data_IF_480709989328
#
_entry.id   IF_480709989328
#
_cell.length_a   1.000
_cell.length_b   1.000
_cell.length_c   1.000
_cell.angle_alpha   90.00
_cell.angle_beta   90.00
_cell.angle_gamma   90.00
#
_symmetry.space_group_name_H-M   'P 1'
#
loop_
_entity.id
_entity.type
_entity.pdbx_description
1 polymer ?
#
# COMPACT_ATOMS: atom_id res chain seq x y z
N UNK A 1 24.20 42.64 -7.15
CA UNK A 1 22.60 42.67 -6.26
C UNK A 1 21.96 41.61 -7.05
N UNK A 2 21.84 40.33 -6.59
CA UNK A 2 21.19 39.26 -6.88
C UNK A 2 19.81 39.53 -6.54
N UNK A 3 18.97 40.10 -6.99
CA UNK A 3 17.70 39.83 -6.49
C UNK A 3 16.74 38.54 -7.34
N UNK A 4 16.76 37.60 -5.80
CA UNK A 4 15.91 36.61 -5.73
C UNK A 4 14.41 37.21 -6.16
N UNK A 5 13.97 35.98 -7.55
CA UNK A 5 12.75 36.39 -7.85
C UNK A 5 11.68 35.69 -7.03
N UNK A 6 11.33 35.77 -5.35
CA UNK A 6 10.44 34.67 -4.71
C UNK A 6 9.28 34.75 -5.82
N UNK A 7 8.80 34.65 -6.73
CA UNK A 7 7.66 34.62 -7.26
C UNK A 7 7.75 33.73 -8.67
N UNK A 8 8.72 32.62 -8.87
CA UNK A 8 8.78 32.03 -9.56
C UNK A 8 8.07 30.72 -9.39
N UNK A 9 8.47 30.15 -7.73
CA UNK A 9 7.02 29.07 -7.15
C UNK A 9 5.88 29.22 -6.95
N UNK A 10 5.39 30.71 -7.12
CA UNK A 10 3.99 31.28 -6.77
C UNK A 10 3.11 31.83 -8.01
N UNK A 11 3.52 30.91 -8.96
CA UNK A 11 1.87 30.81 -10.12
C UNK A 11 1.70 29.71 -9.99
N UNK A 12 0.66 29.94 -9.37
CA UNK A 12 -0.66 29.03 -9.15
C UNK A 12 -1.32 29.43 -10.58
N UNK A 13 -1.23 28.48 -11.69
CA UNK A 13 -2.09 28.98 -13.13
C UNK A 13 -3.45 27.88 -12.45
N UNK A 14 -4.09 28.40 -11.71
CA UNK A 14 -5.30 27.81 -11.82
C UNK A 14 -6.26 28.46 -12.98
N UNK A 15 -6.09 26.76 -13.92
CA UNK A 15 -7.05 26.34 -15.15
C UNK A 15 -8.42 26.20 -14.23
N UNK A 16 -9.35 27.56 -15.17
CA UNK A 16 -10.41 27.55 -14.40
C UNK A 16 -11.36 26.45 -15.02
N UNK A 17 -10.91 25.47 -15.67
CA UNK A 17 -11.02 24.41 -16.47
C UNK A 17 -10.30 22.75 -15.91
N UNK A 18 -9.43 23.34 -14.98
CA UNK A 18 -8.25 22.07 -14.35
C UNK A 18 -9.39 20.90 -14.25
N UNK A 19 -9.56 19.85 -14.47
CA UNK A 19 -10.01 18.71 -13.75
C UNK A 19 -9.21 18.36 -12.20
N UNK A 20 -9.65 18.08 -11.47
CA UNK A 20 -9.01 17.92 -10.10
C UNK A 20 -9.01 16.45 -10.16
N UNK A 21 -7.69 16.16 -9.92
CA UNK A 21 -6.98 14.62 -10.32
C UNK A 21 -6.81 14.41 -8.47
N UNK A 22 -6.83 13.17 -8.48
CA UNK A 22 -7.02 12.49 -7.02
C UNK A 22 -5.72 11.24 -7.40
N UNK A 23 -4.97 10.74 -5.93
CA UNK A 23 -4.11 9.43 -6.44
C UNK A 23 -4.79 8.23 -5.92
N UNK A 24 -5.16 7.10 -5.89
CA UNK A 24 -4.76 5.73 -5.51
C UNK A 24 -3.38 5.27 -5.55
N UNK A 25 -3.11 4.89 -4.75
CA UNK A 25 -1.68 3.91 -4.45
C UNK A 25 -2.26 2.44 -4.01
N UNK A 26 -1.06 1.53 -5.04
CA UNK A 26 -1.55 0.09 -4.34
C UNK A 26 0.15 -0.08 -4.19
N UNK A 27 0.12 -0.53 -2.61
CA UNK A 27 1.68 -1.08 -2.30
C UNK A 27 1.27 -2.51 -2.52
N UNK A 28 2.62 -3.37 -2.94
CA UNK A 28 2.85 -4.60 -2.74
C UNK A 28 3.17 -5.20 -1.26
N UNK A 29 2.19 -5.75 -0.82
CA UNK A 29 2.78 -6.18 0.84
C UNK A 29 3.01 -7.74 0.43
N UNK A 30 3.94 -8.29 -0.71
CA UNK A 30 4.68 -9.62 -0.83
C UNK A 30 5.68 -10.03 -0.29
N UNK A 31 5.58 -10.61 0.38
CA UNK A 31 7.13 -11.87 1.07
C UNK A 31 8.36 -11.50 0.11
N UNK A 32 8.15 -11.64 -1.40
CA UNK A 32 9.36 -10.84 -2.34
C UNK A 32 9.42 -9.62 -2.02
N UNK A 33 8.87 -8.22 -1.10
CA UNK A 33 8.86 -7.34 -0.90
C UNK A 33 9.70 -6.85 0.28
N UNK A 34 10.45 -8.09 0.97
CA UNK A 34 10.78 -7.83 2.41
C UNK A 34 11.71 -7.18 2.18
N UNK A 35 13.19 -7.20 1.39
CA UNK A 35 14.17 -6.52 1.54
C UNK A 35 13.91 -4.71 0.97
N UNK A 36 13.03 -4.79 0.25
CA UNK A 36 12.55 -3.68 -0.42
C UNK A 36 11.28 -2.34 0.04
N UNK A 37 10.51 -3.67 0.95
CA UNK A 37 9.43 -2.56 1.48
C UNK A 37 9.27 -0.83 2.46
N UNK A 38 10.61 -1.32 2.85
CA UNK A 38 10.92 0.24 4.00
C UNK A 38 11.41 0.99 2.50
N UNK A 39 12.61 0.46 1.51
CA UNK A 39 12.14 1.95 0.89
C UNK A 39 11.23 2.60 -0.25
N UNK A 40 10.07 1.62 -0.93
CA UNK A 40 9.47 1.22 -1.13
C UNK A 40 8.24 2.49 -0.33
N UNK A 41 8.35 2.10 1.13
CA UNK A 41 7.35 3.09 2.14
C UNK A 41 7.93 4.44 1.65
N UNK A 42 9.11 4.62 2.01
CA UNK A 42 9.97 5.94 2.34
C UNK A 42 9.53 6.91 0.82
N UNK A 43 9.32 6.30 0.01
CA UNK A 43 9.40 6.85 -1.60
C UNK A 43 7.50 7.10 -1.32
N UNK A 44 7.05 6.14 -1.20
CA UNK A 44 5.16 6.44 -0.86
C UNK A 44 4.56 7.49 0.11
N UNK A 45 5.26 7.24 1.27
CA UNK A 45 5.22 8.35 2.62
C UNK A 45 5.91 9.70 1.71
N UNK A 46 6.85 10.25 1.06
CA UNK A 46 7.36 11.36 0.11
C UNK A 46 5.75 11.81 -0.44
N UNK A 47 5.43 10.40 -1.26
CA UNK A 47 4.35 11.37 -2.14
C UNK A 47 2.79 11.45 -1.28
N UNK A 48 2.91 10.99 -0.06
CA UNK A 48 1.54 11.23 0.59
C UNK A 48 1.92 12.46 1.56
N UNK A 49 2.98 12.98 1.87
CA UNK A 49 3.15 14.29 2.36
C UNK A 49 3.14 15.24 1.19
N UNK A 50 3.79 15.24 -0.26
CA UNK A 50 3.21 16.38 -0.95
C UNK A 50 2.01 16.03 -1.43
N UNK A 51 0.97 15.30 -1.58
CA UNK A 51 -0.07 15.19 -1.56
C UNK A 51 -1.39 15.80 -0.37
N UNK A 52 -0.63 15.86 0.93
CA UNK A 52 -1.27 16.71 2.04
C UNK A 52 -1.07 17.98 1.67
N UNK A 53 0.68 18.45 1.20
CA UNK A 53 0.99 19.87 1.13
C UNK A 53 0.17 20.42 0.40
N UNK A 54 -0.13 19.61 -1.20
CA UNK A 54 -0.94 20.48 -2.50
C UNK A 54 -2.38 19.78 -2.50
N UNK A 55 -2.88 19.45 -0.99
CA UNK A 55 -4.46 19.23 -1.21
C UNK A 55 -5.13 18.44 -2.13
N UNK A 56 -4.13 17.35 -2.46
CA UNK A 56 -4.58 16.46 -3.79
C UNK A 56 -5.11 15.57 -3.00
N UNK A 57 -6.03 14.89 -3.24
CA UNK A 57 -6.89 14.12 -2.44
C UNK A 57 -6.11 12.51 -3.09
N UNK A 58 -6.17 11.70 -2.10
CA UNK A 58 -5.29 10.22 -1.82
C UNK A 58 -5.58 9.29 -0.91
N UNK A 59 -5.67 8.07 -1.51
CA UNK A 59 -5.71 6.56 -0.24
C UNK A 59 -4.80 5.61 -0.98
N UNK A 60 -4.13 4.97 0.05
CA UNK A 60 -3.35 3.88 0.20
C UNK A 60 -3.73 2.80 0.32
N UNK A 61 -3.78 1.69 -0.90
CA UNK A 61 -4.33 0.73 -0.30
C UNK A 61 -2.80 -0.59 -0.30
N UNK A 62 -2.89 -1.46 0.53
CA UNK A 62 -1.96 -2.90 0.41
C UNK A 62 -2.65 -3.57 0.23
N UNK A 63 -1.93 -4.55 -0.78
CA UNK A 63 -3.03 -5.89 -0.99
C UNK A 63 -1.84 -7.19 -0.57
N UNK A 64 -2.70 -7.70 0.06
CA UNK A 64 -1.70 -9.32 0.58
C UNK A 64 -2.58 -10.64 0.46
N UNK A 65 -2.47 -12.08 0.28
CA UNK A 65 -2.49 -12.65 0.52
C UNK A 65 -2.13 -13.55 1.86
N UNK A 66 -2.74 -13.97 2.67
CA UNK A 66 -2.27 -14.47 3.95
C UNK A 66 -1.46 -15.86 3.80
N UNK A 67 0.40 -15.71 4.19
CA UNK A 67 0.81 -17.04 4.07
C UNK A 67 0.59 -17.95 4.80
N UNK A 68 -0.29 -17.89 5.71
CA UNK A 68 -0.03 -18.79 6.75
C UNK A 68 -1.61 -19.68 6.30
N UNK A 69 -2.17 -19.51 5.16
CA UNK A 69 -3.15 -20.40 4.80
C UNK A 69 -2.93 -20.59 3.98
N UNK A 70 -2.73 -22.28 4.18
CA UNK A 70 -2.46 -23.51 3.30
C UNK A 70 -3.97 -23.86 2.92
N UNK A 71 -4.38 -23.55 1.78
CA UNK A 71 -6.10 -24.63 1.21
C UNK A 71 -5.60 -26.26 1.41
N UNK A 72 -6.49 -26.83 2.16
CA UNK A 72 -6.71 -28.19 2.40
C UNK A 72 -6.90 -28.31 0.74
N UNK A 73 -6.22 -29.77 0.17
CA UNK A 73 -6.30 -29.90 -1.08
C UNK A 73 -7.88 -30.01 -1.86
N UNK A 74 -8.79 -29.77 -0.94
CA UNK A 74 -10.15 -29.65 -1.32
C UNK A 74 -10.68 -28.31 -2.34
N UNK A 75 -9.95 -27.47 -1.75
CA UNK A 75 -9.97 -26.10 -1.96
C UNK A 75 -9.83 -25.55 -3.62
N UNK A 76 -8.71 -26.04 -3.80
CA UNK A 76 -8.00 -26.12 -5.31
C UNK A 76 -8.69 -26.98 -6.01
N UNK A 77 -9.75 -27.85 -5.83
CA UNK A 77 -10.44 -28.38 -6.96
C UNK A 77 -11.98 -28.60 -7.06
N UNK A 78 -12.15 -27.49 -6.66
CA UNK A 78 -13.65 -27.06 -6.92
C UNK A 78 -13.46 -25.30 -7.61
N UNK A 79 -12.73 -25.11 -7.53
CA UNK A 79 -12.22 -24.38 -8.86
C UNK A 79 -12.97 -24.86 -9.97
N UNK A 80 -14.04 -24.95 -10.32
CA UNK A 80 -14.75 -24.98 -11.65
C UNK A 80 -14.75 -23.86 -12.31
N UNK A 81 -13.40 -23.21 -12.88
CA UNK A 81 -13.41 -22.07 -13.68
C UNK A 81 -14.35 -21.43 -14.52
N UNK A 82 -15.62 -21.11 -14.27
CA UNK A 82 -16.96 -20.38 -14.95
C UNK A 82 -15.86 -18.90 -16.00
N UNK A 83 -15.98 -19.42 -17.27
CA UNK A 83 -15.09 -18.28 -18.20
C UNK A 83 -15.43 -16.80 -18.06
N UNK A 84 -16.43 -16.67 -16.98
CA UNK A 84 -16.63 -15.06 -16.69
C UNK A 84 -17.23 -14.46 -15.59
N UNK A 85 -16.11 -15.79 -14.54
CA UNK A 85 -16.36 -15.03 -13.41
C UNK A 85 -14.86 -15.09 -12.55
N UNK A 86 -14.48 -13.73 -11.70
CA UNK A 86 -12.84 -14.12 -11.44
C UNK A 86 -13.42 -14.15 -9.63
N UNK A 87 -12.80 -15.29 -9.37
CA UNK A 87 -12.92 -15.69 -7.52
C UNK A 87 -12.17 -14.52 -7.00
N UNK A 88 -12.47 -14.14 -5.82
CA UNK A 88 -11.17 -13.25 -5.00
C UNK A 88 -11.39 -14.38 -3.23
N UNK A 89 -9.88 -15.02 -3.43
CA UNK A 89 -9.45 -16.02 -2.53
C UNK A 89 -10.59 -15.70 -1.02
N UNK A 90 -10.94 -16.27 -0.41
CA UNK A 90 -11.27 -15.66 1.39
C UNK A 90 -10.19 -15.57 1.91
N UNK A 91 -8.91 -14.87 1.76
CA UNK A 91 -7.89 -14.95 2.46
C UNK A 91 -7.01 -13.55 1.34
N UNK A 92 -7.71 -13.19 0.43
CA UNK A 92 -7.35 -11.60 0.12
C UNK A 92 -7.03 -10.78 0.85
N UNK A 93 -6.31 -9.58 1.17
CA UNK A 93 -6.51 -8.44 2.17
C UNK A 93 -6.46 -7.30 1.19
N UNK A 94 -7.39 -6.50 1.52
CA UNK A 94 -6.82 -5.23 0.75
C UNK A 94 -7.18 -3.73 1.70
N UNK A 95 -6.52 -3.28 2.77
CA UNK A 95 -6.05 -2.59 3.64
C UNK A 95 -5.80 -1.32 3.35
N UNK A 96 -6.60 0.11 3.61
CA UNK A 96 -6.45 1.07 2.96
C UNK A 96 -5.75 1.60 4.53
N UNK A 97 -4.54 1.86 4.19
CA UNK A 97 -3.39 2.16 5.20
C UNK A 97 -3.15 3.93 5.65
N UNK A 98 -3.54 4.54 4.44
CA UNK A 98 -3.65 6.24 4.34
C UNK A 98 -4.20 6.49 3.90
N UNK A 99 -5.09 7.76 4.07
CA UNK A 99 -5.82 8.43 3.32
C UNK A 99 -5.89 10.26 3.27
N UNK A 100 -5.96 10.90 3.00
CA UNK A 100 -6.20 12.40 3.15
C UNK A 100 -7.20 12.92 3.86
N UNK A 101 -8.37 11.71 4.46
CA UNK A 101 -9.14 11.97 5.46
C UNK A 101 -8.93 12.30 6.80
N UNK A 102 -7.98 11.16 6.99
CA UNK A 102 -7.06 10.96 8.51
C UNK A 102 -6.41 12.49 8.91
N UNK A 103 -7.18 12.73 10.20
CA UNK A 103 -6.64 13.86 11.03
C UNK A 103 -4.77 13.70 10.71
N UNK A 104 -4.42 14.88 11.29
CA UNK A 104 -3.13 14.84 11.00
C UNK A 104 -2.66 13.94 12.25
N UNK A 105 -2.74 13.91 13.31
CA UNK A 105 -2.64 12.92 14.49
C UNK A 105 -2.88 11.78 14.50
N UNK A 106 -3.50 10.98 13.59
CA UNK A 106 -3.88 9.47 13.70
C UNK A 106 -3.04 9.76 11.80
N UNK A 107 -2.72 10.17 11.12
CA UNK A 107 -1.54 9.80 9.66
C UNK A 107 -0.37 9.54 10.25
N UNK A 108 -0.45 10.82 11.06
CA UNK A 108 1.75 10.48 11.93
C UNK A 108 1.50 8.90 12.44
N UNK A 109 0.54 8.71 12.97
CA UNK A 109 0.14 7.56 14.24
C UNK A 109 0.65 5.87 12.98
N UNK A 110 -0.37 6.02 12.16
CA UNK A 110 -0.27 5.10 10.90
C UNK A 110 0.92 5.39 10.35
N UNK A 111 1.66 6.55 9.65
CA UNK A 111 2.36 6.61 9.43
C UNK A 111 4.10 6.11 9.78
N UNK A 112 3.97 6.45 11.26
CA UNK A 112 4.87 5.96 12.07
C UNK A 112 4.95 4.33 12.69
N UNK A 113 3.51 3.94 12.54
CA UNK A 113 3.57 2.48 12.69
C UNK A 113 3.81 1.22 11.67
N UNK A 114 3.39 2.10 10.36
CA UNK A 114 3.92 1.33 9.43
C UNK A 114 5.53 1.36 8.76
N UNK A 115 6.21 2.78 9.60
CA UNK A 115 7.41 2.73 9.28
C UNK A 115 8.28 1.64 10.37
N UNK A 116 7.93 1.78 11.79
CA UNK A 116 8.43 0.56 12.11
C UNK A 116 7.89 -0.94 11.27
N UNK A 117 7.37 -1.15 10.94
CA UNK A 117 6.78 -2.73 10.30
C UNK A 117 7.56 -2.40 9.28
N UNK A 118 8.03 -1.82 8.48
CA UNK A 118 8.80 -1.71 7.29
C UNK A 118 9.87 -2.30 7.42
N UNK A 119 10.13 -1.23 8.37
CA UNK A 119 11.86 -1.69 9.37
C UNK A 119 12.24 -3.00 9.84
N UNK A 120 11.51 -3.20 10.96
CA UNK A 120 11.82 -4.97 11.11
C UNK A 120 11.49 -5.93 9.90
N UNK A 121 11.17 -5.23 9.11
CA UNK A 121 10.78 -6.43 7.52
C UNK A 121 12.37 -6.48 7.28
N UNK A 122 13.00 -4.96 6.74
CA UNK A 122 13.91 -4.83 5.88
C UNK A 122 15.67 -5.13 6.60
N UNK A 123 15.41 -4.40 8.01
CA UNK A 123 16.60 -5.33 8.95
C UNK A 123 16.75 -6.56 9.12
N UNK A 124 15.51 -7.31 9.36
CA UNK A 124 16.03 -8.83 9.84
C UNK A 124 15.92 -9.61 8.31
N UNK A 125 15.51 -8.98 6.88
CA UNK A 125 16.02 -9.95 5.75
C UNK A 125 17.46 -9.72 5.83
N UNK A 126 17.76 -8.21 5.72
CA UNK A 126 19.74 -8.26 6.15
C UNK A 126 20.47 -9.54 6.91
N UNK A 127 20.01 -9.28 7.89
CA UNK A 127 20.30 -10.24 9.19
C UNK A 127 20.41 -11.83 8.73
N UNK A 128 19.21 -12.29 8.40
CA UNK A 128 18.63 -13.49 7.64
C UNK A 128 19.69 -13.99 6.29
N UNK A 129 19.82 -12.72 5.11
CA UNK A 129 20.74 -13.30 4.03
C UNK A 129 22.34 -13.42 4.63
N UNK A 130 22.53 -12.66 5.86
CA UNK A 130 23.92 -13.45 6.37
C UNK A 130 24.05 -14.54 6.87
N UNK A 131 22.98 -14.92 7.56
CA UNK A 131 23.02 -16.22 8.24
C UNK A 131 21.67 -17.34 8.44
N UNK A 132 21.57 -17.09 7.08
CA UNK A 132 21.05 -18.23 6.37
C UNK A 132 20.59 -19.58 6.64
N UNK A 133 20.48 -20.42 7.95
CA UNK A 133 20.35 -21.73 8.25
C UNK A 133 18.60 -22.35 7.76
N UNK A 134 18.54 -23.15 7.40
CA UNK A 134 17.08 -23.88 7.27
C UNK A 134 16.35 -24.29 8.34
N UNK A 135 17.25 -24.72 9.24
CA UNK A 135 16.78 -25.19 10.73
C UNK A 135 16.23 -24.23 11.90
N UNK A 136 16.66 -22.76 11.69
CA UNK A 136 16.08 -21.80 12.48
C UNK A 136 14.78 -21.78 12.11
N UNK A 137 14.15 -21.97 13.37
CA UNK A 137 12.47 -20.91 13.13
C UNK A 137 12.21 -19.83 12.77
N UNK A 138 10.84 -19.81 11.84
CA UNK A 138 11.05 -18.42 11.12
C UNK A 138 10.75 -17.08 12.23
N UNK A 139 11.86 -16.30 12.97
CA UNK A 139 11.85 -15.19 13.29
C UNK A 139 11.19 -13.79 13.05
N UNK A 140 9.49 -14.16 12.50
CA UNK A 140 9.11 -12.83 12.27
C UNK A 140 8.12 -13.06 13.89
N UNK A 141 8.04 -11.87 14.30
CA UNK A 141 7.77 -11.22 15.49
C UNK A 141 6.68 -11.70 15.69
N UNK A 142 6.16 -12.28 16.85
CA UNK A 142 4.52 -12.39 17.43
C UNK A 142 3.75 -11.83 17.55
N UNK A 143 4.68 -9.97 17.37
CA UNK A 143 4.11 -8.98 17.54
C UNK A 143 3.68 -7.91 16.13
N UNK A 144 3.72 -8.98 15.27
CA UNK A 144 3.10 -8.41 14.16
C UNK A 144 2.08 -8.86 13.74
N UNK A 145 0.82 -8.67 14.01
CA UNK A 145 -0.62 -8.43 13.63
C UNK A 145 -0.62 -9.44 12.02
N UNK A 146 -1.41 -10.46 12.19
CA UNK A 146 -1.43 -11.38 11.14
C UNK A 146 -1.33 -10.48 9.35
N UNK A 147 -2.46 -9.84 9.57
CA UNK A 147 -2.61 -8.55 8.45
C UNK A 147 -1.82 -7.89 8.23
N UNK A 148 -0.73 -7.54 8.76
CA UNK A 148 0.56 -6.74 8.16
C UNK A 148 1.64 -7.81 8.04
N UNK A 149 1.48 -8.90 8.47
CA UNK A 149 2.45 -10.29 7.76
C UNK A 149 2.98 -10.12 6.35
N UNK A 150 3.89 -10.19 5.20
CA UNK A 150 4.11 -10.18 4.07
C UNK A 150 3.51 -10.76 3.78
N UNK A 151 2.58 -11.88 2.46
CA UNK A 151 2.30 -13.10 2.44
C UNK A 151 2.10 -13.04 0.48
N UNK A 152 1.11 -13.40 -0.15
CA UNK A 152 1.20 -13.75 -1.50
C UNK A 152 0.84 -12.39 -1.98
N UNK A 153 1.23 -12.32 -3.50
CA UNK A 153 0.64 -11.53 -4.20
C UNK A 153 -0.36 -11.61 -5.30
N UNK A 154 -1.86 -11.21 -4.63
CA UNK A 154 -2.72 -10.72 -5.54
C UNK A 154 -3.13 -9.89 -6.39
N UNK A 155 -2.44 -9.92 -7.14
CA UNK A 155 -2.15 -8.13 -8.01
C UNK A 155 -3.53 -8.29 -8.55
N UNK A 156 -4.14 -9.29 -9.33
CA UNK A 156 -5.07 -9.29 -10.41
C UNK A 156 -6.24 -8.86 -9.51
N UNK A 157 -6.44 -9.82 -8.63
CA UNK A 157 -7.60 -9.08 -7.21
C UNK A 157 -7.74 -7.65 -6.90
N UNK A 158 -6.19 -7.17 -6.55
CA UNK A 158 -6.07 -5.96 -5.82
C UNK A 158 -6.76 -5.11 -7.37
N UNK A 159 -6.65 -5.21 -8.63
CA UNK A 159 -7.05 -4.73 -9.19
C UNK A 159 -8.31 -4.47 -9.96
N UNK A 160 -8.87 -5.98 -9.75
CA UNK A 160 -10.18 -5.58 -9.67
C UNK A 160 -11.01 -5.00 -8.67
N UNK A 161 -10.62 -5.19 -7.70
CA UNK A 161 -10.74 -4.37 -6.77
C UNK A 161 -11.52 -2.34 -6.79
N UNK A 162 -10.10 -2.16 -7.78
CA UNK A 162 -10.23 -0.69 -7.95
C UNK A 162 -11.53 -0.42 -9.01
N UNK A 163 -12.12 -1.19 -9.48
CA UNK A 163 -13.67 -1.14 -10.31
C UNK A 163 -14.39 -0.47 -9.37
N UNK A 164 -14.52 -0.68 -8.14
CA UNK A 164 -15.42 -0.74 -6.96
C UNK A 164 -14.94 0.75 -6.51
N UNK A 165 -13.43 0.57 -5.76
CA UNK A 165 -12.70 1.86 -5.58
C UNK A 165 -12.70 2.93 -6.30
N UNK A 166 -11.76 3.13 -7.35
CA UNK A 166 -12.01 4.26 -8.25
C UNK A 166 -13.40 5.15 -8.00
N UNK A 167 -14.80 4.41 -8.47
CA UNK A 167 -15.77 5.28 -8.36
C UNK A 167 -16.38 6.26 -7.49
N UNK A 168 -15.92 5.33 -6.05
CA UNK A 168 -15.99 5.74 -4.76
C UNK A 168 -15.12 6.52 -4.43
N UNK A 169 -13.80 6.70 -4.64
CA UNK A 169 -13.10 7.84 -4.51
C UNK A 169 -13.33 8.71 -5.20
N UNK A 170 -13.79 8.62 -6.08
CA UNK A 170 -13.90 9.73 -7.63
C UNK A 170 -15.57 10.36 -6.69
N UNK A 171 -16.15 9.96 -6.90
CA UNK A 171 -17.86 10.64 -5.54
C UNK A 171 -17.15 11.31 -4.55
N UNK A 172 -16.01 10.20 -3.85
CA UNK A 172 -16.13 10.78 -2.31
C UNK A 172 -15.26 12.42 -1.99
N UNK A 173 -14.28 12.49 -3.52
CA UNK A 173 -13.14 13.64 -3.27
C UNK A 173 -13.47 14.97 -4.34
N UNK A 174 -14.49 14.31 -5.61
CA UNK A 174 -14.97 15.34 -6.32
C UNK A 174 -14.27 15.25 -7.28
N UNK A 175 -13.49 13.99 -7.64
CA UNK A 175 -12.35 14.26 -9.14
C UNK A 175 -13.14 13.11 -9.97
N UNK A 176 -12.24 13.72 -11.00
CA UNK A 176 -12.70 12.89 -12.58
C UNK A 176 -11.78 11.86 -12.79
#
# INVERSE_FOLDING_TARGET
TYKFNDDIFKKITVRKDGKNHGLIFLLDWSGSMAEYIHDTYKQLLSLCFFCRKSNIPFDVYAFVQDGTYYPEKHDRDEWTGRVDTFHIPDHFFLLNYLNNKLNSATFDKYARDLWRVTYMYESRYGMMRKQWDWTTPNPIPDAIPSHLQLGGTPLNEAVACLQTIIPDFQIRNKVE
#
